data_IF_991540243239
#
_entry.id   IF_991540243239
#
_cell.length_a   1.000
_cell.length_b   1.000
_cell.length_c   1.000
_cell.angle_alpha   90.00
_cell.angle_beta   90.00
_cell.angle_gamma   90.00
#
_symmetry.space_group_name_H-M   'P 1'
#
loop_
_entity.id
_entity.type
_entity.pdbx_description
1 polymer ?
#
# COMPACT_ATOMS: atom_id res chain seq x y z
N UNK A 1 -1.77 8.71 -22.91
CA UNK A 1 -2.22 8.26 -21.30
C UNK A 1 -2.78 9.99 -20.95
N UNK A 2 -2.31 10.77 -20.56
CA UNK A 2 -2.94 12.14 -20.21
C UNK A 2 -4.42 12.52 -20.81
N UNK A 3 -3.77 12.69 -22.02
CA UNK A 3 -5.19 12.97 -23.01
C UNK A 3 -6.26 12.20 -22.47
N UNK A 4 -5.97 10.78 -22.59
CA UNK A 4 -7.36 9.93 -22.21
C UNK A 4 -7.71 10.20 -21.30
N UNK A 5 -6.86 10.62 -20.02
CA UNK A 5 -7.48 10.72 -18.87
C UNK A 5 -8.48 12.06 -18.52
N UNK A 6 -7.74 12.76 -19.02
CA UNK A 6 -8.94 14.05 -19.16
C UNK A 6 -9.82 13.64 -19.73
N UNK A 7 -10.08 13.30 -20.96
CA UNK A 7 -10.99 12.75 -21.69
C UNK A 7 -12.34 11.89 -21.06
N UNK A 8 -11.88 10.89 -20.41
CA UNK A 8 -12.52 9.91 -19.32
C UNK A 8 -12.80 10.51 -18.00
N UNK A 9 -12.21 11.75 -17.65
CA UNK A 9 -12.52 12.40 -16.45
C UNK A 9 -13.61 12.49 -15.92
N UNK A 10 -14.50 12.81 -16.41
CA UNK A 10 -16.14 13.04 -16.12
C UNK A 10 -16.76 11.28 -15.50
N UNK A 11 -16.26 10.42 -16.70
CA UNK A 11 -16.53 8.93 -16.20
C UNK A 11 -16.06 8.81 -15.03
N UNK A 12 -14.14 8.91 -14.58
CA UNK A 12 -13.82 9.03 -13.59
C UNK A 12 -14.83 9.34 -12.24
N UNK A 13 -14.52 10.38 -12.10
CA UNK A 13 -15.96 11.57 -11.01
C UNK A 13 -16.61 10.78 -10.80
N UNK A 14 -17.63 10.47 -11.76
CA UNK A 14 -18.78 9.83 -11.66
C UNK A 14 -18.97 8.22 -10.72
N UNK A 15 -17.76 7.47 -11.58
CA UNK A 15 -17.43 6.66 -11.15
C UNK A 15 -17.07 6.23 -8.90
N UNK A 16 -16.58 7.26 -8.81
CA UNK A 16 -15.77 7.78 -7.54
C UNK A 16 -16.81 8.54 -6.40
N UNK A 17 -17.69 8.64 -7.02
CA UNK A 17 -19.47 9.15 -6.35
C UNK A 17 -19.22 10.32 -6.27
N UNK A 18 -18.77 11.33 -6.72
CA UNK A 18 -18.37 12.55 -6.78
C UNK A 18 -19.79 13.66 -6.96
N UNK A 19 -20.71 14.02 -5.39
CA UNK A 19 -21.63 14.74 -5.42
C UNK A 19 -21.65 15.64 -6.52
N UNK A 20 -22.71 16.47 -6.52
CA UNK A 20 -23.03 17.68 -7.36
C UNK A 20 -21.86 19.05 -6.92
N UNK A 21 -21.77 19.00 -5.54
CA UNK A 21 -21.04 20.23 -4.94
C UNK A 21 -19.21 19.58 -4.98
N UNK A 22 -19.18 18.74 -5.09
CA UNK A 22 -17.54 18.58 -4.90
C UNK A 22 -17.20 17.71 -6.50
N UNK A 23 -17.82 17.59 -7.48
CA UNK A 23 -17.03 17.21 -9.08
C UNK A 23 -16.24 18.02 -9.32
N UNK A 24 -16.98 19.71 -8.95
CA UNK A 24 -15.89 20.64 -9.06
C UNK A 24 -14.48 20.37 -8.59
N UNK A 25 -14.26 20.58 -7.49
CA UNK A 25 -13.12 20.55 -6.65
C UNK A 25 -12.24 19.16 -6.99
N UNK A 26 -12.63 18.29 -6.94
CA UNK A 26 -12.34 16.51 -7.11
C UNK A 26 -11.76 16.73 -8.40
N UNK A 27 -12.46 17.50 -9.72
CA UNK A 27 -11.71 18.18 -11.01
C UNK A 27 -11.31 18.48 -11.48
N UNK A 28 -10.77 19.89 -10.31
CA UNK A 28 -9.66 20.27 -10.19
C UNK A 28 -8.30 19.90 -9.53
N UNK A 29 -8.48 19.24 -8.54
CA UNK A 29 -7.29 18.11 -8.33
C UNK A 29 -7.12 17.19 -9.24
N UNK A 30 -8.11 16.16 -9.60
CA UNK A 30 -7.55 15.46 -10.77
C UNK A 30 -6.60 15.72 -11.89
N UNK A 31 -7.27 17.06 -12.41
CA UNK A 31 -6.36 17.35 -13.06
C UNK A 31 -4.99 18.14 -12.95
N UNK A 32 -4.54 18.57 -11.63
CA UNK A 32 -3.50 18.87 -11.21
C UNK A 32 -2.44 17.62 -11.41
N UNK A 33 -3.37 16.65 -10.44
CA UNK A 33 -2.28 15.53 -10.51
C UNK A 33 -2.13 14.49 -11.76
N UNK A 34 -2.77 14.73 -12.71
CA UNK A 34 -2.66 13.73 -13.92
C UNK A 34 -1.60 14.83 -14.84
N UNK A 35 -1.42 16.17 -14.36
CA UNK A 35 -0.28 17.01 -15.04
C UNK A 35 1.09 16.57 -14.03
N UNK A 36 0.53 16.78 -12.60
CA UNK A 36 2.02 15.92 -11.79
C UNK A 36 2.05 14.69 -12.14
N UNK A 37 1.49 13.70 -12.98
CA UNK A 37 1.48 12.01 -12.62
C UNK A 37 2.78 11.95 -13.07
N UNK A 38 3.68 11.76 -14.36
CA UNK A 38 4.80 11.82 -14.86
C UNK A 38 6.07 11.83 -13.50
N UNK A 39 6.33 12.93 -12.63
CA UNK A 39 6.71 13.58 -11.74
C UNK A 39 6.34 12.08 -10.38
N UNK A 40 5.30 12.47 -10.50
CA UNK A 40 4.73 10.97 -9.52
C UNK A 40 4.79 9.50 -9.83
N UNK A 41 5.07 9.17 -10.95
CA UNK A 41 5.44 8.48 -11.11
C UNK A 41 7.10 7.61 -11.40
N UNK A 42 8.09 8.77 -11.61
CA UNK A 42 9.41 8.54 -11.93
C UNK A 42 9.86 8.84 -10.02
N UNK A 43 9.04 9.43 -9.25
CA UNK A 43 9.61 9.80 -7.65
C UNK A 43 9.52 8.01 -7.19
N UNK A 44 8.23 7.57 -7.27
CA UNK A 44 8.53 5.96 -6.96
C UNK A 44 9.13 5.40 -7.41
N UNK A 45 8.90 5.19 -9.15
CA UNK A 45 10.24 4.49 -9.54
C UNK A 45 11.66 4.46 -9.13
N UNK A 46 11.90 5.47 -9.54
CA UNK A 46 13.71 5.75 -8.47
C UNK A 46 13.68 5.36 -7.38
N UNK A 47 12.65 5.83 -6.50
CA UNK A 47 12.97 5.40 -5.01
C UNK A 47 12.83 3.97 -4.47
N UNK A 48 12.07 3.11 -5.73
CA UNK A 48 11.89 1.16 -5.58
C UNK A 48 13.41 0.86 -6.21
N UNK A 49 14.07 1.63 -7.46
CA UNK A 49 15.29 1.24 -7.86
C UNK A 49 16.41 1.47 -7.18
N UNK A 50 16.27 2.25 -6.17
CA UNK A 50 17.26 2.80 -5.29
C UNK A 50 17.46 1.47 -4.36
N UNK A 51 16.47 1.09 -4.01
CA UNK A 51 16.36 0.62 -2.91
C UNK A 51 16.35 -0.69 -3.29
N UNK A 52 16.29 -1.27 -4.85
CA UNK A 52 16.86 -2.36 -5.36
C UNK A 52 18.36 -2.73 -5.37
N UNK A 53 18.82 -1.27 -5.62
CA UNK A 53 20.46 -1.37 -5.61
C UNK A 53 21.19 -1.33 -4.25
N UNK A 54 20.51 -1.66 -3.38
CA UNK A 54 20.70 -1.28 -2.12
C UNK A 54 21.12 0.38 -0.94
N UNK A 55 21.01 1.01 -1.74
CA UNK A 55 20.90 2.58 -1.85
C UNK A 55 19.81 2.99 -1.06
N UNK A 56 18.88 2.07 0.39
CA UNK A 56 17.84 2.09 0.84
C UNK A 56 17.83 3.88 1.60
N UNK A 57 18.94 4.23 1.64
CA UNK A 57 18.74 5.68 2.97
C UNK A 57 18.96 6.52 1.85
N UNK A 58 19.51 6.50 0.54
CA UNK A 58 19.11 7.85 -0.48
C UNK A 58 17.62 7.40 -0.76
N UNK A 59 17.23 6.31 -1.35
CA UNK A 59 15.40 6.19 -1.69
C UNK A 59 14.71 6.92 -0.20
N UNK A 60 15.42 6.64 1.08
CA UNK A 60 14.30 7.54 2.02
C UNK A 60 14.40 8.74 2.20
N UNK A 61 15.52 9.30 1.98
CA UNK A 61 16.22 10.86 1.63
C UNK A 61 15.18 11.29 0.77
N UNK A 62 15.36 10.66 -0.34
CA UNK A 62 14.06 11.63 -1.44
C UNK A 62 12.95 11.24 -0.93
N UNK A 63 12.49 10.12 -0.67
CA UNK A 63 10.89 10.38 -0.03
C UNK A 63 10.75 10.94 0.92
N UNK A 64 11.91 11.65 1.88
CA UNK A 64 11.89 12.51 2.90
C UNK A 64 11.19 14.11 2.71
N UNK A 65 12.50 14.48 1.48
CA UNK A 65 12.60 15.51 0.59
C UNK A 65 11.23 15.79 0.27
N UNK A 66 10.26 15.09 -0.37
CA UNK A 66 9.55 15.30 -1.17
C UNK A 66 7.98 15.10 -0.04
N UNK A 67 7.98 14.31 0.96
CA UNK A 67 6.95 14.84 1.83
C UNK A 67 7.05 15.75 2.56
N UNK A 68 8.24 16.44 3.20
CA UNK A 68 8.93 17.63 3.75
C UNK A 68 8.23 18.72 3.34
N UNK A 69 8.96 18.81 1.84
CA UNK A 69 8.42 19.64 0.78
C UNK A 69 6.64 20.02 0.91
N UNK A 70 6.16 18.58 0.46
CA UNK A 70 3.94 18.74 0.53
C UNK A 70 3.74 19.19 2.13
N UNK A 71 4.48 18.70 3.00
CA UNK A 71 3.90 19.32 4.29
C UNK A 71 3.71 20.55 4.46
N UNK A 72 5.25 21.12 4.21
CA UNK A 72 5.13 22.98 4.36
C UNK A 72 4.63 23.75 3.47
N UNK A 73 4.60 22.96 1.78
CA UNK A 73 3.51 23.76 1.22
C UNK A 73 2.32 23.53 1.19
N UNK A 74 1.69 22.46 1.45
CA UNK A 74 -0.03 22.18 1.85
C UNK A 74 -0.69 23.80 2.29
N UNK A 75 -0.12 23.65 3.96
CA UNK A 75 -0.47 25.15 4.32
C UNK A 75 -0.12 26.18 3.80
N UNK A 76 1.07 26.64 3.22
CA UNK A 76 0.98 28.09 2.43
C UNK A 76 -0.15 27.66 1.09
N UNK A 77 -0.36 26.36 0.33
CA UNK A 77 -0.68 27.00 -0.56
C UNK A 77 -2.09 27.01 -0.80
N UNK A 78 -2.80 25.96 0.61
CA UNK A 78 -3.90 26.47 0.91
C UNK A 78 -3.99 27.62 2.01
N UNK A 79 -3.93 27.67 2.64
CA UNK A 79 -4.21 29.19 3.65
C UNK A 79 -4.17 30.26 3.46
N UNK A 80 -2.73 30.56 2.94
CA UNK A 80 -2.48 31.90 2.50
C UNK A 80 -2.33 32.23 1.06
N UNK A 81 -1.74 31.27 0.23
CA UNK A 81 -2.48 31.79 -1.40
C UNK A 81 -4.06 31.30 -1.51
N UNK A 82 -4.83 31.14 -0.67
CA UNK A 82 -6.17 30.60 -0.57
C UNK A 82 -6.62 29.16 -1.68
N UNK A 83 -5.49 28.82 -2.34
CA UNK A 83 -6.22 28.16 -3.11
C UNK A 83 -6.64 26.91 -3.38
N UNK A 84 -7.28 26.58 -1.71
CA UNK A 84 -7.81 25.32 -1.39
C UNK A 84 -7.47 23.81 -1.84
N UNK A 85 -8.28 23.04 -2.83
CA UNK A 85 -7.85 21.86 -3.11
C UNK A 85 -7.07 21.67 -4.32
N UNK A 86 -7.04 22.89 -5.21
CA UNK A 86 -6.15 23.20 -6.26
C UNK A 86 -4.51 23.37 -5.47
N UNK A 87 -4.28 23.98 -4.70
CA UNK A 87 -3.08 23.82 -3.78
C UNK A 87 -2.59 22.60 -3.10
N UNK A 88 -3.38 21.76 -2.19
CA UNK A 88 -3.26 21.15 -1.92
C UNK A 88 -2.60 19.89 -3.27
N UNK A 89 -3.00 20.05 -4.10
CA UNK A 89 -2.80 19.35 -5.16
C UNK A 89 -1.44 19.44 -6.05
N UNK A 90 -1.26 21.30 -6.39
CA UNK A 90 0.11 21.37 -6.47
C UNK A 90 1.06 21.19 -5.63
N UNK A 91 0.83 21.22 -4.59
CA UNK A 91 1.97 20.82 -2.96
C UNK A 91 2.16 19.31 -3.61
N UNK A 92 1.52 18.77 -3.58
CA UNK A 92 1.71 17.12 -4.02
C UNK A 92 3.13 17.08 -5.01
N UNK A 93 2.41 17.92 -6.78
CA UNK A 93 3.20 17.80 -7.29
C UNK A 93 4.50 18.00 -7.38
N UNK A 94 4.32 19.12 -6.64
CA UNK A 94 5.99 20.08 -6.48
C UNK A 94 6.57 19.07 -5.60
N UNK A 95 6.24 18.57 -4.55
CA UNK A 95 6.69 17.39 -3.24
C UNK A 95 7.52 16.36 -4.26
N UNK A 96 6.75 15.92 -4.99
CA UNK A 96 6.95 14.81 -5.98
C UNK A 96 8.57 15.14 -7.00
N UNK A 97 7.97 16.26 -7.45
CA UNK A 97 8.80 17.04 -8.65
C UNK A 97 10.14 16.79 -7.93
N UNK A 98 10.68 17.90 -6.38
CA UNK A 98 11.52 17.78 -5.70
C UNK A 98 12.26 16.72 -5.14
N UNK A 99 11.75 15.30 -4.96
CA UNK A 99 12.03 14.06 -4.70
C UNK A 99 12.59 13.85 -6.35
N UNK A 100 11.86 13.70 -7.46
CA UNK A 100 12.48 13.71 -8.67
C UNK A 100 13.93 14.09 -9.27
N UNK A 101 14.13 15.43 -8.68
CA UNK A 101 15.25 15.96 -8.62
C UNK A 101 16.25 15.82 -7.73
N UNK A 102 16.32 15.33 -6.42
CA UNK A 102 16.93 14.44 -5.50
C UNK A 102 17.68 13.25 -6.17
N UNK A 103 16.66 12.65 -6.74
CA UNK A 103 17.15 11.32 -7.37
C UNK A 103 17.63 11.17 -8.67
N UNK A 104 17.74 12.48 -9.29
CA UNK A 104 18.00 12.31 -10.72
C UNK A 104 19.54 13.31 -10.42
N UNK A 105 20.05 13.66 -9.37
CA UNK A 105 21.09 14.34 -9.11
C UNK A 105 21.79 13.35 -8.51
N UNK A 106 21.12 12.13 -7.72
CA UNK A 106 22.04 10.96 -7.35
C UNK A 106 22.35 10.33 -8.47
N UNK A 107 21.88 10.05 -9.51
CA UNK A 107 21.63 8.87 -10.18
C UNK A 107 23.02 9.79 -11.17
N UNK A 108 22.64 10.98 -11.63
CA UNK A 108 23.98 11.77 -12.25
C UNK A 108 25.59 11.84 -11.21
N UNK A 109 25.26 11.86 -10.22
CA UNK A 109 27.08 11.82 -9.69
C UNK A 109 27.88 10.32 -9.99
N UNK A 110 27.27 9.73 -10.74
CA UNK A 110 28.14 8.02 -10.71
C UNK A 110 27.95 7.44 -9.85
N UNK A 111 27.29 7.52 -8.34
CA UNK A 111 27.19 7.20 -7.38
C UNK A 111 26.86 5.47 -7.60
N UNK A 112 26.36 5.34 -8.52
CA UNK A 112 25.39 4.16 -9.15
C UNK A 112 25.27 3.28 -10.39
N UNK A 113 25.04 2.13 -10.11
CA UNK A 113 25.34 0.83 -11.22
C UNK A 113 24.82 0.96 -12.18
N UNK A 114 23.63 1.63 -11.94
CA UNK A 114 22.65 1.88 -13.31
C UNK A 114 22.85 3.48 -13.86
N UNK A 115 22.64 3.46 -14.74
CA UNK A 115 22.91 4.41 -15.89
C UNK A 115 21.54 4.36 -16.87
N UNK A 116 21.47 6.12 -16.32
CA UNK A 116 20.01 6.55 -17.19
C UNK A 116 20.14 7.52 -18.55
N UNK A 117 21.44 6.61 -19.40
CA UNK A 117 21.67 6.93 -20.47
C UNK A 117 20.61 6.61 -21.63
N UNK A 118 20.25 7.73 -22.85
CA UNK A 118 19.33 6.82 -23.21
C UNK A 118 19.49 5.92 -24.19
N UNK A 119 21.29 5.88 -24.46
CA UNK A 119 21.85 4.95 -25.34
C UNK A 119 21.99 3.28 -25.25
N UNK A 120 20.99 3.42 -23.45
CA UNK A 120 21.20 1.94 -23.21
C UNK A 120 19.28 1.51 -22.89
N UNK A 121 19.14 2.48 -23.30
CA UNK A 121 17.35 2.19 -24.03
C UNK A 121 17.07 1.01 -24.50
N UNK A 122 16.38 -0.01 -24.27
CA UNK A 122 16.13 -1.23 -24.55
C UNK A 122 14.72 -1.82 -24.32
N UNK A 123 13.70 -1.68 -25.42
CA UNK A 123 12.66 -2.52 -25.13
C UNK A 123 12.40 -4.05 -25.53
N UNK A 124 13.81 -4.51 -25.75
CA UNK A 124 14.06 -5.34 -26.41
C UNK A 124 14.24 -7.08 -25.22
N UNK A 125 14.26 -7.95 -25.54
CA UNK A 125 15.50 -9.12 -24.72
C UNK A 125 14.51 -9.32 -23.60
N UNK A 126 13.35 -9.23 -23.16
CA UNK A 126 12.53 -9.73 -22.33
C UNK A 126 12.33 -8.68 -21.22
N UNK A 127 12.51 -7.92 -21.50
CA UNK A 127 12.80 -6.70 -20.71
C UNK A 127 11.23 -5.99 -20.23
N UNK A 128 10.59 -5.66 -20.95
CA UNK A 128 8.95 -5.79 -20.98
C UNK A 128 8.19 -6.73 -20.51
N UNK A 129 8.56 -7.58 -20.45
CA UNK A 129 7.73 -8.98 -20.22
C UNK A 129 7.66 -9.27 -18.63
N UNK A 130 9.59 -8.93 -18.21
CA UNK A 130 9.62 -9.33 -17.02
C UNK A 130 8.74 -7.66 -16.15
N UNK A 131 9.06 -6.62 -16.36
CA UNK A 131 8.11 -5.68 -15.85
C UNK A 131 7.13 -5.79 -15.58
N UNK A 132 6.30 -6.18 -16.77
CA UNK A 132 4.87 -6.49 -16.68
C UNK A 132 4.40 -7.74 -16.18
N UNK A 133 5.52 -8.68 -15.68
CA UNK A 133 4.92 -9.60 -15.13
C UNK A 133 4.75 -9.89 -13.55
N UNK A 134 5.75 -8.46 -13.34
CA UNK A 134 5.63 -7.98 -11.55
C UNK A 134 4.89 -6.78 -11.50
N UNK A 135 4.69 -5.59 -12.66
CA UNK A 135 3.60 -4.85 -12.46
C UNK A 135 2.00 -4.96 -12.36
N UNK A 136 1.87 -6.06 -13.40
CA UNK A 136 0.61 -5.81 -13.29
C UNK A 136 -0.23 -6.38 -12.53
N UNK A 137 0.86 -7.36 -11.53
CA UNK A 137 0.11 -8.16 -10.07
C UNK A 137 0.30 -6.89 -9.17
N UNK A 138 1.13 -6.21 -9.00
CA UNK A 138 1.16 -4.59 -8.55
C UNK A 138 0.33 -3.90 -8.40
N UNK A 139 -0.16 -3.69 -9.72
CA UNK A 139 -1.73 -2.52 -10.11
C UNK A 139 -2.61 -3.53 -9.76
N UNK A 140 -2.92 -4.57 -9.94
CA UNK A 140 -4.14 -5.48 -9.65
C UNK A 140 -4.23 -5.10 -8.03
N UNK A 141 -3.07 -5.34 -6.88
CA UNK A 141 -3.88 -5.15 -5.81
C UNK A 141 -4.30 -3.78 -4.85
N UNK A 142 -3.65 -2.96 -5.71
CA UNK A 142 -4.57 -1.62 -5.63
C UNK A 142 -5.75 -1.06 -6.30
N UNK A 143 -5.93 -1.78 -7.18
CA UNK A 143 -6.95 -1.94 -8.05
C UNK A 143 -8.60 -3.08 -6.91
N UNK A 144 -8.03 -4.18 -6.67
CA UNK A 144 -8.63 -5.07 -5.87
C UNK A 144 -9.36 -4.26 -4.66
N UNK A 145 -8.11 -2.95 -3.75
CA UNK A 145 -8.05 -2.66 -2.23
C UNK A 145 -9.11 -1.44 -2.60
N UNK A 146 -9.31 -0.84 -4.05
CA UNK A 146 -10.60 -0.49 -4.22
C UNK A 146 -11.56 -0.58 -4.16
N UNK A 147 -11.47 -1.60 -4.80
CA UNK A 147 -13.35 -2.75 -5.00
C UNK A 147 -13.69 -3.11 -3.97
N UNK A 148 -12.83 -3.35 -2.66
CA UNK A 148 -13.02 -3.95 -1.52
C UNK A 148 -13.72 -2.68 -0.89
N UNK A 149 -12.83 -1.34 -1.17
CA UNK A 149 -13.28 -0.15 0.00
C UNK A 149 -14.69 0.27 -0.80
N UNK A 150 -14.89 -0.19 -2.10
CA UNK A 150 -16.04 0.61 -2.77
C UNK A 150 -17.36 -0.40 -2.02
N UNK A 151 -16.99 -1.74 -1.88
CA UNK A 151 -18.19 -2.97 -1.80
C UNK A 151 -18.09 -2.50 -0.21
N UNK A 152 -17.13 -2.58 0.58
CA UNK A 152 -17.30 -2.61 1.87
C UNK A 152 -18.77 -1.40 1.78
N UNK A 153 -18.09 -0.29 1.81
CA UNK A 153 -18.60 1.07 2.20
C UNK A 153 -20.57 0.91 1.72
N UNK A 154 -20.58 0.11 0.56
CA UNK A 154 -21.79 0.27 0.22
C UNK A 154 -22.81 -0.77 0.86
N UNK A 155 -22.21 -1.93 1.32
CA UNK A 155 -22.82 -2.77 2.28
C UNK A 155 -23.09 -2.10 3.59
N UNK A 156 -21.83 -1.01 4.52
CA UNK A 156 -22.07 -0.58 5.47
C UNK A 156 -23.13 0.62 5.42
N UNK A 157 -22.97 1.29 4.13
CA UNK A 157 -24.58 2.30 3.84
C UNK A 157 -25.68 1.76 4.08
N UNK A 158 -25.79 0.59 3.99
CA UNK A 158 -27.30 -0.12 4.33
C UNK A 158 -27.62 -0.16 5.59
N UNK A 159 -26.86 0.07 6.38
CA UNK A 159 -27.39 -0.07 7.88
C UNK A 159 -27.32 1.41 8.47
N UNK A 160 -25.91 2.46 8.50
CA UNK A 160 -26.14 3.89 8.85
C UNK A 160 -25.47 4.57 8.08
N UNK A 161 -25.11 5.94 7.73
CA UNK A 161 -24.63 6.73 7.21
C UNK A 161 -23.13 7.08 8.77
N UNK A 162 -23.70 7.11 9.86
CA UNK A 162 -22.88 6.58 10.96
C UNK A 162 -21.83 5.44 10.96
N UNK A 163 -22.34 4.13 10.97
CA UNK A 163 -21.40 3.23 10.49
C UNK A 163 -20.55 3.20 9.53
N UNK A 164 -20.56 3.93 8.32
CA UNK A 164 -19.90 4.32 7.28
C UNK A 164 -18.62 5.23 7.65
N UNK A 165 -19.02 5.88 8.37
CA UNK A 165 -18.06 6.84 8.85
C UNK A 165 -17.34 6.42 10.25
N UNK A 166 -17.16 5.80 11.31
CA UNK A 166 -17.19 5.18 12.25
C UNK A 166 -15.87 3.65 11.90
N UNK A 167 -16.59 3.20 10.20
CA UNK A 167 -15.47 2.28 9.66
C UNK A 167 -14.02 3.19 9.42
N UNK A 168 -14.62 4.11 8.23
CA UNK A 168 -13.69 5.08 7.69
C UNK A 168 -12.84 5.79 8.87
N UNK A 169 -12.87 6.34 10.05
CA UNK A 169 -12.31 6.77 11.25
C UNK A 169 -11.39 4.74 11.57
N UNK A 170 -11.78 4.11 11.67
CA UNK A 170 -11.32 3.01 12.02
C UNK A 170 -9.95 2.52 11.31
N UNK A 171 -10.74 2.32 9.97
CA UNK A 171 -9.57 1.83 8.90
C UNK A 171 -8.39 2.85 8.80
N UNK A 172 -8.44 4.82 9.43
CA UNK A 172 -6.93 5.56 8.91
C UNK A 172 -6.66 5.11 10.11
N UNK A 173 -7.04 4.70 11.66
CA UNK A 173 -6.14 4.37 12.50
C UNK A 173 -5.21 3.09 12.44
N UNK A 174 -6.16 1.92 11.87
CA UNK A 174 -5.42 0.30 11.24
C UNK A 174 -4.58 1.13 10.34
N UNK A 175 -4.79 2.06 9.15
CA UNK A 175 -3.41 2.39 8.59
C UNK A 175 -1.96 2.18 8.95
N UNK A 176 -1.66 3.23 10.05
CA UNK A 176 -0.80 2.78 10.84
C UNK A 176 0.03 1.55 10.99
N UNK A 177 -0.75 1.11 11.67
CA UNK A 177 -0.19 -0.60 12.13
C UNK A 177 0.09 -0.82 10.20
N UNK A 178 -0.56 -1.21 9.67
CA UNK A 178 -0.13 -1.71 7.99
C UNK A 178 0.61 -1.17 7.23
N UNK A 179 1.32 0.30 7.61
CA UNK A 179 2.11 1.12 7.07
C UNK A 179 3.56 0.57 7.54
N UNK A 180 3.47 0.47 8.86
CA UNK A 180 4.94 0.02 9.55
C UNK A 180 5.00 -1.23 9.19
N UNK A 181 3.85 -2.29 9.54
CA UNK A 181 4.30 -3.74 8.43
C UNK A 181 4.57 -4.15 7.43
N UNK A 182 4.08 -2.56 5.96
CA UNK A 182 4.44 -2.99 5.13
C UNK A 182 6.12 -2.62 4.85
N UNK A 183 6.21 -1.47 5.94
CA UNK A 183 7.66 -0.58 5.64
C UNK A 183 8.80 -1.69 6.04
N UNK A 184 8.42 -2.98 6.98
CA UNK A 184 9.13 -3.59 7.16
C UNK A 184 9.81 -4.76 7.02
N UNK A 185 8.70 -4.98 5.96
CA UNK A 185 8.68 -6.11 4.81
C UNK A 185 9.08 -5.43 3.86
N UNK A 186 9.31 -4.45 3.18
CA UNK A 186 9.80 -4.01 1.89
C UNK A 186 11.20 -3.59 1.99
N UNK A 187 11.65 -3.35 3.56
CA UNK A 187 12.74 -3.15 3.61
C UNK A 187 13.85 -4.53 3.10
N UNK A 188 13.17 -5.62 3.33
CA UNK A 188 13.49 -6.96 3.35
C UNK A 188 14.08 -6.96 1.68
N UNK A 189 13.43 -6.68 1.13
CA UNK A 189 12.83 -7.18 -0.31
C UNK A 189 14.57 -7.32 -1.06
N UNK A 190 14.71 -6.46 -0.85
CA UNK A 190 16.43 -6.41 -1.59
C UNK A 190 17.41 -7.45 -0.91
N UNK A 191 17.24 -7.50 -0.22
CA UNK A 191 18.53 -8.51 0.94
C UNK A 191 17.77 -9.83 0.27
N UNK A 192 16.16 -10.46 0.41
CA UNK A 192 15.75 -11.45 -0.33
C UNK A 192 16.26 -11.48 -1.25
N UNK A 193 15.91 -10.91 -2.58
CA UNK A 193 16.83 -10.46 -4.04
C UNK A 193 17.92 -11.23 -4.07
N UNK A 194 19.06 -10.57 -3.51
CA UNK A 194 20.68 -10.47 -3.26
C UNK A 194 20.35 -12.26 -2.75
N UNK A 195 19.90 -12.65 -2.11
CA UNK A 195 20.37 -13.77 -1.27
C UNK A 195 19.42 -14.70 -2.24
N UNK A 196 18.80 -14.75 -3.19
CA UNK A 196 18.63 -15.56 -4.13
C UNK A 196 19.12 -15.98 -5.09
N UNK A 197 19.14 -14.60 -5.29
CA UNK A 197 20.04 -14.66 -6.81
C UNK A 197 21.31 -15.30 -6.84
N UNK A 198 22.08 -14.99 -5.57
CA UNK A 198 23.34 -15.67 -4.53
C UNK A 198 23.01 -17.35 -4.99
N UNK A 199 21.98 -17.76 -4.94
CA UNK A 199 21.63 -19.10 -3.83
C UNK A 199 21.90 -19.12 -2.49
N UNK A 200 21.81 -18.41 -2.01
CA UNK A 200 22.17 -18.46 -0.69
C UNK A 200 20.92 -18.52 0.18
N UNK A 201 20.41 -20.36 0.01
CA UNK A 201 18.64 -20.09 0.15
C UNK A 201 18.93 -20.59 1.91
N UNK A 202 20.12 -20.52 2.68
CA UNK A 202 20.19 -20.07 3.79
C UNK A 202 20.33 -19.54 4.88
N UNK A 203 20.52 -18.33 4.33
CA UNK A 203 20.81 -16.87 4.78
C UNK A 203 19.26 -16.43 4.20
N UNK A 204 18.87 -16.68 3.23
CA UNK A 204 17.32 -16.64 3.13
C UNK A 204 16.59 -16.52 4.15
N UNK A 205 16.51 -18.03 4.15
CA UNK A 205 15.29 -18.21 5.35
C UNK A 205 15.63 -18.00 6.73
N UNK A 206 17.03 -17.61 7.35
CA UNK A 206 17.28 -16.53 8.34
C UNK A 206 16.68 -15.62 8.34
N UNK A 207 16.72 -14.81 7.07
CA UNK A 207 16.50 -13.36 6.70
C UNK A 207 14.96 -13.49 7.02
N UNK A 208 14.21 -14.60 6.48
CA UNK A 208 12.62 -14.46 6.53
C UNK A 208 12.06 -14.80 7.65
N UNK A 209 12.42 -15.98 8.49
CA UNK A 209 12.08 -15.84 9.93
C UNK A 209 12.47 -15.00 10.87
N UNK A 210 13.46 -14.27 10.65
CA UNK A 210 13.89 -13.42 11.82
C UNK A 210 13.08 -11.91 11.29
N UNK A 211 12.96 -11.73 10.23
CA UNK A 211 11.73 -10.47 9.83
C UNK A 211 10.41 -11.02 10.25
N UNK A 212 10.09 -12.10 10.19
CA UNK A 212 8.83 -12.82 10.86
C UNK A 212 8.58 -12.38 12.03
N UNK A 213 9.67 -12.67 12.57
CA UNK A 213 9.69 -12.65 14.16
C UNK A 213 9.24 -11.02 14.99
N UNK A 214 9.83 -10.17 14.16
CA UNK A 214 10.40 -8.54 14.26
C UNK A 214 8.65 -8.17 13.70
N UNK A 215 8.27 -8.86 13.13
CA UNK A 215 6.78 -7.95 12.36
C UNK A 215 6.03 -8.90 13.05
N UNK A 216 5.82 -10.11 13.92
CA UNK A 216 4.77 -10.18 15.08
C UNK A 216 4.77 -9.65 16.30
N UNK A 217 6.33 -9.64 16.78
CA UNK A 217 6.41 -8.18 18.06
C UNK A 217 6.07 -6.78 17.81
N UNK A 218 6.59 -6.11 16.54
CA UNK A 218 6.14 -4.72 16.17
C UNK A 218 4.73 -5.06 16.04
N UNK A 219 3.57 -5.97 15.05
CA UNK A 219 2.36 -5.97 15.43
C UNK A 219 1.56 -5.71 16.29
N UNK A 220 2.06 -7.13 17.68
CA UNK A 220 1.73 -6.98 18.79
C UNK A 220 1.53 -5.68 19.08
N UNK A 221 2.89 -5.18 19.57
CA UNK A 221 3.08 -3.94 19.98
C UNK A 221 2.23 -2.71 19.75
N UNK A 222 1.67 -2.41 18.43
CA UNK A 222 1.40 -1.81 17.83
C UNK A 222 0.07 -1.93 17.77
N UNK A 223 -0.53 -2.84 17.97
CA UNK A 223 -2.35 -3.69 18.66
C UNK A 223 -2.49 -3.33 19.96
N UNK A 224 -1.99 -3.39 20.42
CA UNK A 224 -1.63 -2.99 22.15
C UNK A 224 -2.19 -1.78 22.34
N UNK A 225 -1.09 -1.13 21.80
CA UNK A 225 -1.08 0.63 21.72
C UNK A 225 -2.61 1.33 21.08
N UNK A 226 -2.62 0.41 19.65
CA UNK A 226 -3.96 0.59 19.47
C UNK A 226 -5.46 0.88 19.89
N UNK A 227 -5.43 -0.59 20.63
CA UNK A 227 -6.63 -0.81 21.74
C UNK A 227 -6.92 0.07 23.00
N UNK A 228 -5.34 0.02 23.54
CA UNK A 228 -5.08 1.06 24.76
C UNK A 228 -5.45 2.39 24.67
N UNK A 229 -5.01 2.58 23.67
CA UNK A 229 -5.54 4.26 22.84
C UNK A 229 -6.79 4.41 22.05
N UNK A 230 -7.92 3.19 22.38
CA UNK A 230 -8.76 3.44 20.91
C UNK A 230 -9.72 4.36 21.14
N UNK A 231 -10.00 5.15 22.41
CA UNK A 231 -11.14 5.90 22.57
C UNK A 231 -10.75 7.42 22.19
N UNK A 232 -9.00 7.65 22.17
CA UNK A 232 -8.78 8.76 22.44
C UNK A 232 -8.34 8.67 20.69
N UNK A 233 -7.73 7.84 20.43
CA UNK A 233 -7.93 7.79 18.94
C UNK A 233 -9.15 8.11 18.12
N UNK A 234 -10.41 7.68 18.35
CA UNK A 234 -11.19 7.85 17.64
C UNK A 234 -12.03 9.12 18.11
N UNK A 235 -11.88 9.62 19.43
CA UNK A 235 -12.39 10.98 19.19
C UNK A 235 -11.24 12.11 18.88
N UNK A 236 -10.13 11.80 18.60
CA UNK A 236 -9.51 12.93 17.73
C UNK A 236 -10.18 12.87 16.44
N UNK A 237 -10.67 12.28 15.82
CA UNK A 237 -11.47 12.27 14.71
C UNK A 237 -12.24 12.79 14.52
N UNK A 238 -13.30 12.46 15.36
CA UNK A 238 -14.93 12.96 15.37
C UNK A 238 -15.61 12.60 17.36
N UNK A 239 -16.17 13.36 17.07
CA UNK A 239 -16.92 13.70 18.57
C UNK A 239 -18.49 13.38 18.88
N UNK A 240 -18.92 12.96 17.43
CA UNK A 240 -20.58 12.21 17.75
C UNK A 240 -20.72 10.73 18.66
N UNK A 241 -21.08 11.12 19.86
CA UNK A 241 -21.03 9.71 20.36
C UNK A 241 -21.41 8.68 19.99
N UNK A 242 -22.16 8.21 19.47
CA UNK A 242 -22.61 7.32 18.13
C UNK A 242 -21.75 6.85 17.27
N UNK A 243 -20.78 7.56 16.44
CA UNK A 243 -20.07 7.10 15.91
C UNK A 243 -18.78 6.79 16.57
N UNK A 244 -18.18 7.31 17.46
CA UNK A 244 -17.36 6.74 18.52
C UNK A 244 -17.42 5.33 19.08
N UNK A 245 -18.50 5.12 19.43
CA UNK A 245 -19.05 3.64 20.05
C UNK A 245 -18.58 2.46 19.03
N UNK A 246 -19.43 2.87 17.83
CA UNK A 246 -19.21 2.19 16.67
C UNK A 246 -17.71 1.91 16.34
N UNK A 247 -17.36 3.32 16.11
CA UNK A 247 -15.90 3.15 15.77
C UNK A 247 -14.77 2.82 16.59
N UNK A 248 -15.01 2.65 17.81
CA UNK A 248 -13.93 1.74 18.72
C UNK A 248 -14.26 0.36 18.38
N UNK A 249 -15.18 -0.26 18.33
CA UNK A 249 -15.58 -1.53 18.29
C UNK A 249 -15.21 -1.95 17.09
N UNK A 250 -15.19 -1.23 16.48
CA UNK A 250 -14.33 -1.53 14.35
C UNK A 250 -12.94 -1.71 14.15
N UNK A 251 -12.71 -0.57 15.26
CA UNK A 251 -10.87 -0.55 15.05
C UNK A 251 -10.53 -1.70 16.30
N UNK A 252 -11.49 -2.41 17.06
CA UNK A 252 -11.03 -3.21 17.56
C UNK A 252 -10.96 -4.75 16.40
N UNK A 253 -12.08 -5.17 15.92
CA UNK A 253 -11.93 -6.34 14.79
C UNK A 253 -10.47 -5.58 13.81
N UNK A 254 -10.36 -4.64 13.55
CA UNK A 254 -9.69 -4.14 12.40
C UNK A 254 -8.17 -4.75 13.29
N UNK A 255 -7.92 -4.75 14.18
CA UNK A 255 -6.94 -5.22 15.20
C UNK A 255 -6.57 -6.25 15.34
N UNK A 256 -7.52 -7.32 15.40
CA UNK A 256 -7.57 -8.69 15.81
C UNK A 256 -6.41 -9.70 14.58
N UNK A 257 -6.21 -9.07 13.58
CA UNK A 257 -5.12 -9.28 12.35
C UNK A 257 -3.86 -8.69 12.53
N UNK A 258 -4.00 -7.79 13.46
CA UNK A 258 -2.42 -6.73 13.53
C UNK A 258 -1.40 -7.59 14.12
N UNK A 259 -1.09 -8.30 14.93
CA UNK A 259 0.04 -8.99 15.15
C UNK A 259 0.38 -9.68 14.30
N UNK A 260 -0.35 -10.66 13.24
CA UNK A 260 0.22 -11.51 12.70
C UNK A 260 -0.18 -11.10 10.81
N UNK A 261 -0.70 -10.32 10.36
CA UNK A 261 -0.72 -9.31 9.19
C UNK A 261 0.49 -9.42 8.56
N UNK A 262 1.52 -9.14 8.83
CA UNK A 262 2.91 -8.68 8.55
C UNK A 262 3.55 -10.03 8.23
N UNK A 263 2.97 -11.24 8.80
CA UNK A 263 3.50 -12.87 7.90
C UNK A 263 3.37 -12.19 6.66
N UNK A 264 1.90 -12.05 6.57
CA UNK A 264 1.15 -11.50 4.83
C UNK A 264 2.45 -10.91 3.99
N UNK A 265 2.08 -9.82 4.25
CA UNK A 265 2.87 -8.78 3.88
C UNK A 265 4.48 -9.03 3.31
N UNK A 266 5.21 -10.03 4.72
CA UNK A 266 6.21 -10.76 4.21
C UNK A 266 6.23 -11.25 3.10
N UNK A 267 5.60 -12.67 3.33
CA UNK A 267 5.12 -13.81 1.84
C UNK A 267 4.91 -13.14 0.67
N UNK A 268 4.12 -12.02 0.46
CA UNK A 268 4.15 -10.96 -0.66
C UNK A 268 5.79 -10.22 -1.37
N UNK A 269 6.13 -9.59 -0.44
CA UNK A 269 7.70 -9.23 -0.35
C UNK A 269 8.89 -9.93 -0.57
N UNK A 270 8.59 -11.16 0.04
CA UNK A 270 9.52 -12.18 -0.06
C UNK A 270 9.33 -12.72 -1.51
N UNK A 271 8.26 -13.06 -1.79
CA UNK A 271 7.98 -13.91 -3.14
C UNK A 271 8.08 -12.54 -4.52
N UNK A 272 7.86 -11.75 -4.45
CA UNK A 272 7.98 -10.65 -5.27
C UNK A 272 9.67 -10.36 -5.60
N UNK A 273 10.54 -10.35 -4.22
CA UNK A 273 11.96 -10.00 -4.63
C UNK A 273 12.74 -11.41 -4.56
N UNK A 274 12.15 -12.56 -4.96
CA UNK A 274 12.27 -13.50 -5.72
C UNK A 274 12.54 -13.58 -7.15
N UNK A 275 10.86 -12.76 -7.49
CA UNK A 275 10.96 -12.56 -8.92
C UNK A 275 9.55 -13.36 -8.91
N UNK A 276 9.15 -14.05 -8.16
CA UNK A 276 8.13 -15.04 -8.05
C UNK A 276 6.53 -14.61 -8.37
N UNK A 277 6.11 -13.86 -9.49
CA UNK A 277 5.34 -12.64 -9.46
C UNK A 277 3.69 -13.57 -9.22
N UNK A 278 3.45 -14.61 -10.23
CA UNK A 278 2.52 -15.26 -9.79
C UNK A 278 1.86 -15.64 -8.68
N UNK A 279 2.62 -16.53 -7.58
CA UNK A 279 2.54 -16.55 -6.19
C UNK A 279 2.03 -15.18 -5.40
N UNK A 280 2.90 -14.14 -5.78
CA UNK A 280 2.73 -13.28 -4.75
C UNK A 280 1.16 -12.58 -5.42
N UNK A 281 1.08 -12.74 -6.71
CA UNK A 281 -0.45 -12.05 -6.87
C UNK A 281 -1.61 -12.88 -6.67
N UNK A 282 -1.36 -14.09 -6.84
CA UNK A 282 -2.56 -15.10 -5.89
C UNK A 282 -2.78 -14.75 -4.47
N UNK A 283 -1.32 -14.52 -3.49
CA UNK A 283 -1.81 -13.74 -2.10
C UNK A 283 -2.53 -12.62 -2.06
N UNK A 284 -1.86 -11.88 -2.80
CA UNK A 284 -2.86 -10.69 -2.68
C UNK A 284 -4.48 -10.16 -3.22
N UNK A 285 -5.17 -11.42 -4.71
CA UNK A 285 -6.28 -11.70 -4.99
C UNK A 285 -6.75 -12.17 -3.75
N UNK A 286 -6.21 -13.05 -2.89
CA UNK A 286 -7.12 -13.97 -2.26
C UNK A 286 -6.93 -12.49 -0.88
N UNK A 287 -6.20 -11.85 -0.50
CA UNK A 287 -6.37 -11.48 0.73
C UNK A 287 -8.00 -10.35 0.13
N UNK A 288 -7.74 -9.21 -0.95
CA UNK A 288 -8.58 -8.30 -0.76
C UNK A 288 -9.78 -8.93 -2.08
N UNK A 289 -9.53 -9.85 -3.03
CA UNK A 289 -10.48 -10.16 -3.64
C UNK A 289 -11.07 -11.55 -3.39
N UNK A 290 -10.51 -12.36 -3.61
CA UNK A 290 -11.53 -14.12 -3.04
C UNK A 290 -11.87 -14.25 -2.01
N UNK A 291 -11.18 -13.81 -1.01
CA UNK A 291 -11.38 -14.24 0.39
C UNK A 291 -12.22 -13.41 1.47
N UNK A 292 -11.61 -11.72 0.87
CA UNK A 292 -12.71 -10.55 1.62
C UNK A 292 -14.10 -10.46 1.67
N UNK A 293 -14.53 -9.98 -0.04
CA UNK A 293 -15.68 -9.91 -1.10
C UNK A 293 -16.35 -11.17 -0.51
N UNK A 294 -16.11 -12.08 -1.07
CA UNK A 294 -17.29 -13.29 -0.07
C UNK A 294 -17.52 -13.22 1.65
N UNK A 295 -16.56 -12.92 2.35
CA UNK A 295 -16.76 -13.23 3.76
C UNK A 295 -17.42 -11.81 3.52
N UNK A 296 -17.17 -10.67 3.00
CA UNK A 296 -18.31 -9.34 3.71
C UNK A 296 -20.05 -9.59 3.25
N UNK A 297 -20.33 -10.27 2.29
CA UNK A 297 -21.28 -10.81 1.90
C UNK A 297 -22.01 -12.00 3.03
N UNK A 298 -21.26 -13.04 3.08
CA UNK A 298 -21.38 -14.46 3.96
C UNK A 298 -21.50 -13.83 5.08
N UNK A 299 -20.78 -12.92 5.65
CA UNK A 299 -20.63 -12.77 7.07
C UNK A 299 -21.95 -11.60 7.05
N UNK A 300 -21.62 -11.09 6.37
CA UNK A 300 -23.53 -9.72 6.58
C UNK A 300 -24.43 -10.69 6.88
N UNK A 301 -24.54 -11.46 5.77
CA UNK A 301 -26.40 -12.49 5.90
C UNK A 301 -26.16 -13.36 7.17
N UNK A 302 -25.25 -14.06 7.73
CA UNK A 302 -25.53 -14.66 8.99
C UNK A 302 -25.06 -13.68 10.40
N UNK A 303 -24.17 -12.86 10.22
CA UNK A 303 -24.19 -11.47 11.47
C UNK A 303 -24.14 -10.22 11.04
N UNK A 304 -24.99 -9.98 10.82
CA UNK A 304 -25.24 -8.74 10.02
C UNK A 304 -24.17 -7.50 10.00
N UNK A 305 -24.15 -6.34 10.52
CA UNK A 305 -23.61 -5.46 10.66
C UNK A 305 -21.79 -6.16 11.46
N UNK A 306 -21.97 -6.67 12.46
CA UNK A 306 -20.81 -7.69 13.10
C UNK A 306 -20.24 -8.25 11.96
N UNK A 307 -21.07 -9.11 11.33
CA UNK A 307 -20.59 -9.74 10.64
C UNK A 307 -19.43 -9.10 9.49
N UNK A 308 -19.95 -7.87 8.92
CA UNK A 308 -19.29 -7.11 8.00
C UNK A 308 -17.72 -6.22 8.57
N UNK A 309 -17.91 -6.06 10.19
CA UNK A 309 -16.75 -5.85 10.79
C UNK A 309 -15.72 -6.93 10.72
N UNK A 310 -16.15 -8.25 11.08
CA UNK A 310 -14.79 -9.05 10.98
C UNK A 310 -14.32 -9.42 9.60
N UNK A 311 -15.07 -9.40 8.75
CA UNK A 311 -14.73 -9.70 7.09
C UNK A 311 -13.68 -9.20 6.87
N UNK A 312 -12.73 -8.36 7.17
CA UNK A 312 -11.32 -8.15 7.12
C UNK A 312 -10.21 -9.07 8.17
N UNK A 313 -10.45 -9.05 8.85
CA UNK A 313 -10.14 -10.13 9.96
C UNK A 313 -10.08 -11.46 9.56
N UNK A 314 -10.69 -11.94 8.88
CA UNK A 314 -11.30 -13.31 8.43
C UNK A 314 -10.76 -13.71 7.38
N UNK A 315 -10.47 -12.30 6.08
CA UNK A 315 -9.45 -12.41 4.84
C UNK A 315 -8.03 -12.68 5.17
N UNK A 316 -7.45 -11.78 6.27
CA UNK A 316 -6.34 -11.60 6.88
C UNK A 316 -6.01 -13.09 7.29
N UNK A 317 -6.63 -13.72 8.26
CA UNK A 317 -6.27 -14.92 8.67
C UNK A 317 -5.87 -16.31 7.88
N UNK A 318 -7.14 -15.99 7.04
CA UNK A 318 -7.15 -17.41 5.32
C UNK A 318 -5.68 -16.78 5.01
N UNK A 319 -5.92 -15.62 4.35
CA UNK A 319 -4.47 -15.54 3.79
C UNK A 319 -3.02 -15.45 4.05
N UNK A 320 -3.29 -14.95 5.19
CA UNK A 320 -1.68 -15.69 6.28
C UNK A 320 -1.61 -17.13 5.93
N UNK A 321 -2.38 -17.78 6.10
CA UNK A 321 -2.47 -19.13 5.98
C UNK A 321 -1.92 -19.25 4.36
N UNK A 322 -2.23 -19.09 3.31
CA UNK A 322 -2.17 -19.38 2.39
C UNK A 322 -0.61 -18.96 1.87
N UNK A 323 -0.75 -17.59 2.61
CA UNK A 323 0.48 -17.32 2.61
C UNK A 323 1.94 -18.36 3.41
N UNK A 324 1.90 -18.22 4.68
CA UNK A 324 2.62 -19.33 5.07
C UNK A 324 2.64 -20.89 4.41
N UNK A 325 1.49 -21.62 3.70
CA UNK A 325 1.73 -22.52 3.01
C UNK A 325 2.76 -22.43 1.70
N UNK A 326 2.71 -21.52 1.32
CA UNK A 326 2.82 -21.25 -0.15
C UNK A 326 4.45 -20.87 -0.10
N UNK A 327 4.90 -20.27 0.59
CA UNK A 327 6.30 -20.04 1.28
C UNK A 327 6.91 -21.13 1.52
N UNK A 328 6.49 -21.97 2.82
CA UNK A 328 6.91 -23.33 3.44
C UNK A 328 7.00 -24.30 2.05
N UNK A 329 6.48 -24.02 0.94
CA UNK A 329 6.07 -25.28 -0.06
C UNK A 329 7.44 -24.69 -1.14
N UNK A 330 7.73 -23.38 -1.49
CA UNK A 330 8.77 -23.12 -2.06
C UNK A 330 10.26 -23.48 -1.66
N UNK A 331 10.28 -22.96 -0.06
CA UNK A 331 11.27 -23.16 1.05
C UNK A 331 12.07 -24.52 0.58
N UNK A 332 10.83 -25.57 0.44
CA UNK A 332 11.28 -27.06 0.89
C UNK A 332 11.73 -27.22 -0.44
N UNK A 333 11.31 -26.56 -1.79
CA UNK A 333 11.64 -26.82 -3.31
C UNK A 333 12.87 -26.66 -3.26
N UNK A 334 12.92 -25.34 -3.27
CA UNK A 334 14.97 -24.40 -2.92
C UNK A 334 15.51 -25.53 -2.23
N UNK A 335 15.55 -26.13 -0.49
CA UNK A 335 16.52 -26.83 -0.12
C UNK A 335 16.89 -27.90 -0.52
N UNK A 336 16.03 -28.77 -1.95
CA UNK A 336 15.96 -29.79 -2.20
C UNK A 336 16.83 -29.67 -3.32
N UNK A 337 17.01 -28.09 -4.40
CA UNK A 337 17.74 -27.77 -4.69
C UNK A 337 19.60 -27.69 -4.61
N UNK A 338 19.75 -27.33 -3.73
CA UNK A 338 20.82 -26.79 -2.94
C UNK A 338 21.47 -28.32 -2.48
N UNK A 339 20.42 -29.48 -2.16
CA UNK A 339 21.10 -30.85 -2.01
C UNK A 339 21.57 -31.62 -3.14
N UNK A 340 21.18 -31.23 -4.72
CA UNK A 340 21.38 -31.76 -5.91
C UNK A 340 22.47 -31.62 -6.75
#
# INVERSE_FOLDING_TARGET
MLAGFLVGMPGILKMIGASKNTVGFAGEYLTCIAFGGPFIMFSTAFGNILRGEGAAKQSMIGNMIGTVTNIILDPIMILVFGWGVMGAALATVIGNVAACLFYLTYFLKKNTVLSISPKYFSLGHGIMRSVFAIGIPASLNNILMSVSNIILNNVLSNYSDNAVAAMGVAMKANMIVVLLQIGLCVGIQPLIGYNYGARNIKRLKKIFWFTGGCSVIMGTVLTILMVVARSSIIHAFIDDADVVGQGITMMIALQISGPVIGILFLGINTLQGMGKAVPSLVLTICRQGVVFIPSVFILNKVFALNGVIYAQAVADYVSIIIATLLCLGIFRTLGKVERA
#
